data_IF_958994009170
#
_entry.id   IF_958994009170
#
_cell.length_a   1.000
_cell.length_b   1.000
_cell.length_c   1.000
_cell.angle_alpha   90.00
_cell.angle_beta   90.00
_cell.angle_gamma   90.00
#
_symmetry.space_group_name_H-M   'P 1'
#
loop_
_entity.id
_entity.type
_entity.pdbx_description
1 polymer ?
#
# COMPACT_ATOMS: atom_id res chain seq x y z
N UNK A 1 -12.23 -1.12 12.61
CA UNK A 1 -11.50 -1.39 11.48
C UNK A 1 -9.55 -1.97 12.27
N UNK A 2 -9.04 -2.60 11.76
CA UNK A 2 -7.83 -2.47 12.10
C UNK A 2 -6.50 -2.36 11.65
N UNK A 3 -5.43 -1.96 11.18
CA UNK A 3 -4.74 -1.83 10.26
C UNK A 3 -3.25 -2.56 10.61
N UNK A 4 -2.60 -3.42 10.05
CA UNK A 4 -1.07 -3.55 10.54
C UNK A 4 -0.40 -3.02 8.94
N UNK A 5 0.81 -2.12 10.05
CA UNK A 5 1.84 -1.84 9.22
C UNK A 5 2.90 -1.82 9.74
N UNK A 6 3.69 -1.97 8.89
CA UNK A 6 5.54 -2.52 9.00
C UNK A 6 6.79 -1.62 8.26
N UNK A 7 7.50 -1.32 8.18
CA UNK A 7 8.31 -0.52 7.47
C UNK A 7 9.72 -0.90 7.83
N UNK A 8 10.82 -0.79 6.96
CA UNK A 8 12.25 -1.22 7.25
C UNK A 8 13.31 -0.93 6.17
N UNK A 9 14.30 -1.06 6.03
CA UNK A 9 15.18 -0.19 5.27
C UNK A 9 15.79 0.19 5.96
N UNK A 10 17.32 1.02 5.23
CA UNK A 10 17.96 2.10 5.46
C UNK A 10 18.14 3.46 4.68
N UNK A 11 19.01 3.58 3.77
CA UNK A 11 18.34 4.10 2.53
C UNK A 11 17.42 4.36 1.93
N UNK A 12 17.42 3.33 1.26
CA UNK A 12 15.79 3.06 0.66
C UNK A 12 15.19 2.68 2.26
N UNK A 13 13.96 3.35 2.60
CA UNK A 13 13.09 2.87 3.30
C UNK A 13 11.99 2.96 2.65
N UNK A 14 10.94 1.41 3.07
CA UNK A 14 9.81 1.09 2.40
C UNK A 14 8.67 0.72 3.70
N UNK A 15 7.41 1.38 3.57
CA UNK A 15 6.80 0.94 4.58
C UNK A 15 5.29 0.31 3.82
N UNK A 16 4.67 -0.10 4.23
CA UNK A 16 3.24 -1.00 4.20
C UNK A 16 2.41 -0.80 4.93
N UNK A 17 1.05 -0.25 4.66
CA UNK A 17 -0.05 -0.31 5.58
C UNK A 17 -1.71 -0.88 5.13
N UNK A 18 -1.69 -2.62 5.39
CA UNK A 18 -2.65 -3.01 4.99
C UNK A 18 -3.67 -2.85 6.11
N UNK A 19 -5.01 -2.20 5.35
CA UNK A 19 -6.18 -2.07 6.58
C UNK A 19 -7.18 -3.02 6.47
N UNK A 20 -8.49 -3.46 7.20
CA UNK A 20 -9.00 -4.47 7.32
C UNK A 20 -10.18 -3.70 8.06
N UNK A 21 -11.23 -4.47 7.84
CA UNK A 21 -13.06 -4.08 8.04
C UNK A 21 -13.35 -5.35 8.38
N UNK A 22 -13.86 -5.90 9.32
CA UNK A 22 -14.63 -6.79 9.72
C UNK A 22 -15.85 -6.85 9.14
N UNK A 23 -16.24 -7.95 7.67
CA UNK A 23 -17.41 -8.01 7.19
C UNK A 23 -17.45 -9.44 6.69
N UNK A 24 -18.62 -10.57 6.65
CA UNK A 24 -18.78 -11.58 5.78
C UNK A 24 -17.88 -12.23 7.12
N UNK A 25 -18.38 -12.24 8.22
CA UNK A 25 -18.08 -12.91 9.18
C UNK A 25 -16.37 -13.54 9.80
N UNK A 26 -15.39 -11.84 8.54
CA UNK A 26 -14.43 -12.49 8.78
C UNK A 26 -13.65 -11.00 8.73
N UNK A 27 -12.51 -10.86 8.97
CA UNK A 27 -11.35 -9.57 8.36
C UNK A 27 -10.99 -9.15 7.38
N UNK A 28 -11.88 -8.39 6.42
CA UNK A 28 -11.33 -8.32 4.92
C UNK A 28 -10.46 -7.25 4.67
N UNK A 29 -9.46 -7.84 4.22
CA UNK A 29 -8.69 -6.19 3.78
C UNK A 29 -9.47 -5.65 2.81
N UNK A 30 -9.32 -4.08 2.95
CA UNK A 30 -9.92 -3.05 2.36
C UNK A 30 -9.05 -1.81 1.58
N UNK A 31 -8.00 -2.05 1.97
CA UNK A 31 -6.86 -0.76 1.43
C UNK A 31 -5.67 -1.94 1.71
N UNK A 32 -4.56 -0.91 1.01
CA UNK A 32 -3.27 -0.93 1.23
C UNK A 32 -2.59 0.60 0.79
N UNK A 33 -1.57 0.70 1.76
CA UNK A 33 -0.81 1.93 1.30
C UNK A 33 1.22 1.35 1.06
N UNK A 34 1.53 1.56 -0.39
CA UNK A 34 2.80 1.69 0.06
C UNK A 34 3.97 1.96 -0.01
N UNK A 35 4.78 2.57 0.31
CA UNK A 35 5.50 3.29 0.68
C UNK A 35 7.16 2.96 0.29
N UNK A 36 8.24 3.63 -0.93
CA UNK A 36 9.49 3.78 -0.47
C UNK A 36 10.27 5.36 -0.89
N UNK A 37 11.03 5.25 -0.19
CA UNK A 37 12.02 6.71 -0.39
C UNK A 37 13.08 6.13 -0.25
N UNK A 38 13.86 6.95 -1.03
CA UNK A 38 15.50 7.21 -0.79
C UNK A 38 16.10 8.53 0.29
N UNK A 39 16.82 8.03 1.20
CA UNK A 39 16.79 9.44 1.88
C UNK A 39 17.90 10.35 1.47
N UNK A 40 18.32 9.70 0.69
CA UNK A 40 19.48 10.89 0.08
C UNK A 40 19.01 11.48 -1.10
N UNK A 41 18.16 11.19 -2.04
CA UNK A 41 17.94 11.62 -3.06
C UNK A 41 16.66 12.45 -3.03
N UNK A 42 16.14 11.91 -1.83
CA UNK A 42 14.49 12.35 -1.18
C UNK A 42 13.58 12.37 -2.36
N UNK A 43 13.36 10.83 -3.09
CA UNK A 43 12.75 10.48 -4.07
C UNK A 43 11.98 9.63 -3.21
N UNK A 44 11.11 9.68 -3.79
CA UNK A 44 9.78 9.02 -3.01
C UNK A 44 8.34 8.18 -3.62
N UNK A 45 8.17 7.02 -3.40
CA UNK A 45 6.82 6.75 -4.45
C UNK A 45 5.91 6.21 -3.12
N UNK A 46 4.32 6.69 -3.27
CA UNK A 46 3.18 5.98 -2.54
C UNK A 46 2.36 5.80 -3.19
N UNK A 47 1.89 4.65 -3.39
CA UNK A 47 0.38 4.43 -3.14
C UNK A 47 -0.73 4.54 -2.68
N UNK A 48 -1.40 4.54 -2.77
CA UNK A 48 -2.76 4.52 -1.71
C UNK A 48 -3.91 3.66 -2.80
N UNK A 49 -4.31 2.45 -2.63
CA UNK A 49 -5.21 1.42 -2.94
C UNK A 49 -6.50 1.41 -2.12
N UNK A 50 -7.56 2.03 -2.37
CA UNK A 50 -8.70 1.75 -2.11
C UNK A 50 -9.15 0.65 -3.02
N UNK A 51 -9.12 -0.84 -2.16
CA UNK A 51 -9.42 -2.30 -2.72
C UNK A 51 -11.14 -2.47 -2.84
N UNK A 52 -11.51 -1.78 -1.84
CA UNK A 52 -13.13 -1.74 -1.85
C UNK A 52 -13.93 -1.31 -3.41
N UNK A 53 -12.79 -0.43 -3.71
CA UNK A 53 -13.18 0.26 -4.67
C UNK A 53 -12.62 -0.25 -6.02
N UNK A 54 -11.17 -0.14 -5.97
CA UNK A 54 -10.62 -0.44 -6.91
C UNK A 54 -9.81 0.67 -7.57
N UNK A 55 -9.82 1.94 -6.94
CA UNK A 55 -9.48 2.80 -7.14
C UNK A 55 -7.67 3.44 -6.44
N UNK A 56 -6.93 3.46 -7.27
CA UNK A 56 -5.77 3.91 -6.11
C UNK A 56 -5.17 5.90 -6.76
N UNK A 57 -4.56 6.16 -5.76
CA UNK A 57 -3.39 7.50 -6.13
C UNK A 57 -2.28 6.81 -6.11
N UNK A 58 -1.75 7.35 -7.46
CA UNK A 58 0.60 6.91 -6.83
C UNK A 58 0.69 9.04 -7.03
N UNK A 59 1.79 8.71 -6.11
CA UNK A 59 2.02 9.86 -5.86
C UNK A 59 3.62 9.74 -5.76
N UNK A 60 4.60 10.35 -6.74
CA UNK A 60 6.09 10.27 -7.11
C UNK A 60 6.93 11.27 -6.71
N UNK A 61 7.76 11.41 -6.29
CA UNK A 61 8.74 12.51 -5.59
C UNK A 61 9.86 12.06 -6.44
N UNK A 62 10.57 12.30 -7.85
CA UNK A 62 11.85 12.35 -8.34
C UNK A 62 12.37 13.60 -9.05
N UNK A 63 13.61 13.88 -8.32
CA UNK A 63 14.51 15.01 -9.03
C UNK A 63 13.60 16.15 -8.71
N UNK A 64 13.25 16.31 -7.61
CA UNK A 64 12.20 17.37 -7.05
C UNK A 64 10.72 17.43 -7.68
N UNK A 65 10.60 17.05 -8.59
CA UNK A 65 9.24 17.05 -9.35
C UNK A 65 8.19 15.96 -8.74
N UNK A 66 7.23 16.80 -8.51
CA UNK A 66 6.06 15.50 -7.90
C UNK A 66 5.25 15.13 -8.86
N UNK A 67 4.65 14.49 -9.32
CA UNK A 67 3.69 13.54 -10.13
C UNK A 67 2.35 12.74 -9.25
N UNK A 68 1.47 13.47 -9.38
CA UNK A 68 0.22 12.73 -9.30
C UNK A 68 -0.44 11.69 -10.30
N UNK A 69 -0.69 9.99 -9.80
CA UNK A 69 -1.39 9.36 -11.01
C UNK A 69 -2.34 8.98 -9.99
N UNK A 70 -4.19 8.83 -10.96
CA UNK A 70 -5.07 8.18 -10.40
C UNK A 70 -5.50 7.10 -11.30
N UNK A 71 -5.33 6.09 -10.88
CA UNK A 71 -5.87 5.04 -11.91
C UNK A 71 -6.61 3.68 -10.85
N UNK A 72 -7.23 2.46 -11.93
CA UNK A 72 -8.44 1.66 -11.24
C UNK A 72 -7.47 0.21 -11.19
N UNK A 73 -7.57 -0.42 -10.22
CA UNK A 73 -7.04 -2.16 -10.49
C UNK A 73 -7.91 -2.77 -9.50
N UNK A 74 -8.93 -3.00 -9.94
CA UNK A 74 -9.72 -4.02 -8.71
C UNK A 74 -8.67 -5.43 -8.29
N UNK A 75 -8.18 -5.63 -6.97
CA UNK A 75 -8.32 -6.90 -6.72
C UNK A 75 -9.43 -7.73 -6.11
N UNK A 76 -9.42 -9.43 -5.94
CA UNK A 76 -10.57 -9.77 -4.95
C UNK A 76 -10.53 -9.25 -3.91
N UNK A 77 -11.09 -9.94 -3.23
CA UNK A 77 -11.74 -9.94 -2.00
C UNK A 77 -10.75 -10.74 -0.50
N UNK A 78 -9.52 -10.30 -0.64
CA UNK A 78 -8.91 -11.41 0.42
C UNK A 78 -9.35 -10.84 2.14
N UNK A 79 -9.31 -12.39 2.52
CA UNK A 79 -9.62 -12.20 4.06
C UNK A 79 -8.10 -12.32 4.90
N UNK A 80 -8.18 -11.82 5.93
CA UNK A 80 -6.58 -11.92 7.16
C UNK A 80 -6.00 -13.15 6.95
N UNK A 81 -7.22 -14.24 7.35
CA UNK A 81 -6.76 -15.63 7.16
C UNK A 81 -6.09 -16.18 6.10
N UNK A 82 -6.10 -15.65 5.02
CA UNK A 82 -5.18 -15.96 4.07
C UNK A 82 -4.66 -14.92 3.53
N UNK A 83 -3.66 -14.16 4.51
CA UNK A 83 -3.43 -12.70 4.36
C UNK A 83 -1.38 -13.43 4.43
N UNK A 84 -0.70 -13.27 3.47
CA UNK A 84 0.50 -13.75 3.33
C UNK A 84 1.02 -12.32 3.12
N UNK A 85 1.82 -11.25 4.10
CA UNK A 85 2.38 -10.27 4.10
C UNK A 85 3.64 -9.94 3.03
N UNK A 86 4.28 -11.64 3.08
CA UNK A 86 5.80 -11.60 2.28
C UNK A 86 4.83 -11.44 0.72
N UNK A 87 3.81 -12.55 0.38
CA UNK A 87 3.33 -12.44 -1.03
C UNK A 87 2.92 -10.65 -1.63
N UNK A 88 1.91 -10.37 -0.82
CA UNK A 88 1.24 -8.85 -0.90
C UNK A 88 2.36 -8.07 -0.66
N UNK A 89 4.03 -7.81 -0.96
CA UNK A 89 4.94 -6.72 -0.70
C UNK A 89 5.46 -7.65 -2.16
N UNK A 90 5.44 -8.56 -2.75
CA UNK A 90 5.99 -8.77 -4.57
C UNK A 90 4.96 -8.42 -5.36
N UNK A 91 3.62 -8.33 -5.04
CA UNK A 91 2.56 -8.03 -5.99
C UNK A 91 2.56 -6.51 -6.19
#
# INVERSE_FOLDING_TARGET
TFLIAHSGGSRWRWAYSHRFRLQKGGWALIGETSESYDSMNNESEIKDHNLVTGRYHLDIEKEGKKTRKVGYQKKGLKFLRNFDIYKEMEE
#
